data_IF_599444103643
#
_entry.id   IF_599444103643
#
_cell.length_a   1.000
_cell.length_b   1.000
_cell.length_c   1.000
_cell.angle_alpha   90.00
_cell.angle_beta   90.00
_cell.angle_gamma   90.00
#
_symmetry.space_group_name_H-M   'P 1'
#
loop_
_entity.id
_entity.type
_entity.pdbx_description
1 polymer ?
#
# COMPACT_ATOMS: atom_id res chain seq x y z
N UNK A 1 5.21 49.22 3.84
CA UNK A 1 5.64 50.49 3.53
C UNK A 1 4.88 50.59 2.37
N UNK A 2 3.76 51.09 2.13
CA UNK A 2 2.97 51.62 2.95
C UNK A 2 1.53 51.29 2.86
N UNK A 3 0.59 51.03 4.08
CA UNK A 3 -1.13 51.14 3.47
C UNK A 3 -1.29 51.87 3.92
N UNK A 4 -1.89 52.00 2.73
CA UNK A 4 -3.24 53.29 2.34
C UNK A 4 -4.13 53.29 3.04
N UNK A 5 -4.53 53.78 4.10
CA UNK A 5 -5.98 53.89 4.62
C UNK A 5 -6.95 55.47 4.45
N UNK A 6 -7.05 54.69 3.10
CA UNK A 6 -8.71 55.92 3.57
C UNK A 6 -9.86 55.83 3.93
N UNK A 7 -9.78 56.57 5.21
CA UNK A 7 -11.23 56.82 5.81
C UNK A 7 -12.18 58.11 5.34
N UNK A 8 -12.97 56.88 5.18
CA UNK A 8 -14.58 57.70 4.29
C UNK A 8 -15.38 57.15 4.48
N UNK A 9 -16.31 58.59 5.16
CA UNK A 9 -17.45 58.94 5.76
C UNK A 9 -18.28 57.57 6.72
N UNK A 10 -18.86 57.86 7.61
CA UNK A 10 -19.89 57.36 8.95
C UNK A 10 -21.06 57.00 8.18
N UNK A 11 -21.63 55.65 8.10
CA UNK A 11 -23.42 55.64 7.86
C UNK A 11 -23.38 55.10 9.57
N UNK A 12 -24.81 55.09 10.10
CA UNK A 12 -24.99 54.95 11.33
C UNK A 12 -25.18 53.49 11.82
N UNK A 13 -24.33 53.04 12.63
CA UNK A 13 -23.76 51.52 13.18
C UNK A 13 -22.64 51.27 13.63
N UNK A 14 -21.82 51.79 14.19
CA UNK A 14 -20.57 51.58 15.34
C UNK A 14 -20.07 49.78 15.27
N UNK A 15 -19.88 49.74 14.29
CA UNK A 15 -19.06 48.27 13.82
C UNK A 15 -17.55 48.34 12.61
N UNK A 16 -16.92 48.54 12.88
CA UNK A 16 -15.45 48.81 11.46
C UNK A 16 -16.04 47.57 10.54
N UNK A 17 -16.57 47.65 9.28
CA UNK A 17 -16.40 46.47 8.66
C UNK A 17 -15.17 46.34 7.73
N UNK A 18 -14.17 45.97 8.17
CA UNK A 18 -12.89 45.35 7.42
C UNK A 18 -13.24 44.92 5.80
N UNK A 19 -13.33 46.12 5.08
CA UNK A 19 -13.37 45.36 3.07
C UNK A 19 -11.88 45.23 3.13
N UNK A 20 -11.55 44.14 2.77
CA UNK A 20 -10.35 43.61 2.77
C UNK A 20 -10.64 43.27 0.89
N UNK A 21 -9.83 44.34 0.32
CA UNK A 21 -10.12 44.53 -0.93
C UNK A 21 -8.18 44.18 -1.39
N UNK A 22 -8.04 42.60 -1.78
CA UNK A 22 -7.04 42.00 -2.36
C UNK A 22 -7.33 41.95 -3.91
N UNK A 23 -6.12 41.41 -4.35
CA UNK A 23 -5.86 40.99 -6.22
C UNK A 23 -7.06 39.03 -5.72
N UNK A 24 -6.87 38.96 -4.21
CA UNK A 24 -7.86 37.23 -4.22
C UNK A 24 -8.86 37.42 -3.85
N UNK A 25 -9.61 38.62 -4.44
CA UNK A 25 -11.27 38.88 -3.40
C UNK A 25 -12.64 38.09 -4.70
N UNK A 26 -11.88 37.71 -5.37
CA UNK A 26 -12.83 37.18 -6.29
C UNK A 26 -12.49 35.64 -6.42
N UNK A 27 -12.86 35.02 -5.33
CA UNK A 27 -13.58 33.94 -5.36
C UNK A 27 -15.20 33.85 -5.89
N UNK A 28 -15.53 33.67 -7.51
CA UNK A 28 -16.65 33.02 -7.78
C UNK A 28 -17.37 32.40 -6.98
N UNK A 29 -18.16 32.17 -6.17
CA UNK A 29 -18.68 30.94 -5.61
C UNK A 29 -19.24 30.08 -6.68
N UNK A 30 -18.84 28.71 -6.67
CA UNK A 30 -19.03 27.65 -7.06
C UNK A 30 -20.94 27.83 -7.33
N UNK A 31 -21.32 27.81 -8.50
CA UNK A 31 -22.80 27.88 -8.87
C UNK A 31 -23.43 26.58 -8.95
N UNK A 32 -22.63 25.65 -9.02
CA UNK A 32 -22.83 24.34 -9.45
C UNK A 32 -24.13 23.94 -8.73
N UNK A 33 -25.12 23.05 -9.04
CA UNK A 33 -26.21 21.94 -7.92
C UNK A 33 -25.40 21.22 -7.47
N UNK A 34 -25.91 20.82 -5.96
CA UNK A 34 -25.10 20.30 -5.36
C UNK A 34 -24.96 18.58 -6.45
N UNK A 35 -26.30 18.58 -7.19
CA UNK A 35 -26.56 17.34 -7.95
C UNK A 35 -25.87 17.27 -9.44
N UNK A 36 -24.90 18.36 -10.02
CA UNK A 36 -24.05 17.87 -10.67
C UNK A 36 -22.82 17.47 -10.07
N UNK A 37 -22.45 17.72 -9.28
CA UNK A 37 -21.34 17.38 -8.28
C UNK A 37 -21.45 15.73 -8.13
N UNK A 38 -22.82 15.09 -7.19
CA UNK A 38 -23.31 13.88 -7.36
C UNK A 38 -23.30 13.28 -8.50
N UNK A 39 -23.75 13.78 -10.02
CA UNK A 39 -23.87 13.09 -11.20
C UNK A 39 -22.22 12.80 -11.67
N UNK A 40 -21.15 14.06 -11.61
CA UNK A 40 -19.97 13.72 -12.05
C UNK A 40 -18.97 12.54 -11.12
N UNK A 41 -19.83 12.49 -9.65
CA UNK A 41 -19.06 10.82 -9.08
C UNK A 41 -19.55 9.87 -9.52
N UNK A 42 -20.97 9.55 -9.78
CA UNK A 42 -21.46 8.37 -10.40
C UNK A 42 -21.06 8.51 -11.72
N UNK A 43 -21.00 9.02 -12.32
CA UNK A 43 -19.88 9.01 -13.69
C UNK A 43 -18.86 8.48 -13.60
N UNK A 44 -17.79 9.35 -12.75
CA UNK A 44 -16.77 7.81 -12.37
C UNK A 44 -16.85 7.10 -12.10
N UNK A 45 -17.82 6.67 -11.05
CA UNK A 45 -17.69 4.81 -10.99
C UNK A 45 -18.79 4.36 -12.11
N UNK A 46 -19.48 4.37 -12.89
CA UNK A 46 -19.92 3.92 -13.97
C UNK A 46 -18.53 3.71 -14.88
N UNK A 47 -17.84 4.82 -15.56
CA UNK A 47 -16.54 4.17 -15.91
C UNK A 47 -15.56 3.67 -15.71
N UNK A 48 -15.58 3.45 -14.28
CA UNK A 48 -14.73 2.87 -13.52
C UNK A 48 -15.02 1.26 -13.88
N UNK A 49 -16.24 1.05 -13.14
CA UNK A 49 -16.91 -0.32 -13.82
C UNK A 49 -17.11 -0.68 -15.28
N UNK A 50 -17.08 -0.01 -15.87
CA UNK A 50 -17.03 -0.53 -17.62
C UNK A 50 -15.51 -0.45 -17.77
N UNK A 51 -14.40 0.10 -17.19
CA UNK A 51 -13.43 -0.23 -17.54
C UNK A 51 -12.60 -1.50 -16.77
N UNK A 52 -13.37 -1.67 -15.77
CA UNK A 52 -13.24 -3.14 -15.19
C UNK A 52 -13.70 -4.53 -16.08
N UNK A 53 -14.99 -3.95 -16.39
CA UNK A 53 -15.36 -4.86 -17.56
C UNK A 53 -14.21 -5.49 -18.87
N UNK A 54 -14.13 -4.22 -19.61
CA UNK A 54 -13.32 -4.54 -20.72
C UNK A 54 -11.90 -4.56 -19.96
N UNK A 55 -10.97 -4.31 -19.51
CA UNK A 55 -9.42 -4.75 -18.83
C UNK A 55 -9.46 -6.03 -17.75
N UNK A 56 -9.92 -7.43 -18.18
CA UNK A 56 -9.74 -8.33 -16.59
C UNK A 56 -8.59 -7.94 -16.06
N UNK A 57 -6.97 -7.49 -16.34
CA UNK A 57 -6.12 -7.18 -15.20
C UNK A 57 -6.37 -6.20 -14.42
N UNK A 58 -7.20 -5.24 -14.38
CA UNK A 58 -7.51 -4.41 -13.22
C UNK A 58 -8.82 -4.78 -12.34
N UNK A 59 -9.45 -5.93 -12.26
CA UNK A 59 -9.93 -6.67 -11.43
C UNK A 59 -9.37 -7.53 -10.43
N UNK A 60 -8.10 -6.96 -10.01
CA UNK A 60 -7.53 -7.03 -8.76
C UNK A 60 -7.36 -6.15 -7.91
N UNK A 61 -7.27 -4.80 -8.69
CA UNK A 61 -7.46 -3.52 -7.52
C UNK A 61 -8.66 -3.31 -6.66
N UNK A 62 -8.03 -3.18 -5.33
CA UNK A 62 -9.43 -2.93 -4.51
C UNK A 62 -10.38 -1.70 -5.01
N UNK A 63 -11.87 -2.02 -4.59
CA UNK A 63 -12.77 -0.99 -4.85
C UNK A 63 -12.19 0.75 -4.32
N UNK A 64 -11.70 0.97 -2.93
CA UNK A 64 -11.36 2.17 -2.61
C UNK A 64 -10.65 2.82 -3.05
N UNK A 65 -9.06 1.94 -3.89
CA UNK A 65 -8.21 2.00 -4.50
C UNK A 65 -8.44 3.11 -6.16
N UNK A 66 -9.44 2.25 -6.70
CA UNK A 66 -9.71 2.81 -7.95
C UNK A 66 -10.63 4.13 -7.74
N UNK A 67 -11.69 3.88 -6.66
CA UNK A 67 -12.43 5.42 -6.69
C UNK A 67 -11.54 6.69 -6.54
N UNK A 68 -10.49 6.74 -5.86
CA UNK A 68 -9.51 7.46 -5.72
C UNK A 68 -8.76 7.95 -7.05
N UNK A 69 -8.52 6.89 -7.51
CA UNK A 69 -8.06 6.99 -8.88
C UNK A 69 -8.88 7.33 -10.01
N UNK A 70 -10.08 7.12 -10.17
CA UNK A 70 -11.20 7.91 -11.18
C UNK A 70 -11.22 8.75 -10.20
N UNK A 71 -11.29 9.14 -9.21
CA UNK A 71 -11.15 10.39 -8.62
C UNK A 71 -10.08 11.75 -9.68
N UNK A 72 -8.66 11.14 -9.07
CA UNK A 72 -8.08 12.03 -9.60
C UNK A 72 -7.79 11.97 -11.05
N UNK A 73 -8.25 11.07 -11.58
CA UNK A 73 -8.39 11.45 -13.08
C UNK A 73 -9.64 12.24 -13.63
N UNK A 74 -10.71 12.32 -13.52
CA UNK A 74 -11.50 13.27 -13.30
C UNK A 74 -11.29 14.92 -12.96
N UNK A 75 -10.47 14.72 -12.39
CA UNK A 75 -9.82 16.56 -11.57
C UNK A 75 -9.15 16.84 -12.49
N UNK A 76 -7.84 15.76 -13.04
CA UNK A 76 -6.88 16.07 -13.83
C UNK A 76 -7.70 16.45 -15.13
N UNK A 77 -8.86 15.82 -16.05
CA UNK A 77 -8.98 15.69 -16.87
C UNK A 77 -10.13 17.32 -17.12
N UNK A 78 -10.85 17.54 -16.22
CA UNK A 78 -12.05 18.77 -16.23
C UNK A 78 -10.48 19.99 -16.04
N UNK A 79 -9.88 19.80 -15.33
CA UNK A 79 -8.17 20.96 -15.32
C UNK A 79 -8.30 21.23 -16.71
N UNK A 80 -7.50 20.45 -17.54
CA UNK A 80 -6.65 19.75 -18.74
C UNK A 80 -7.82 20.33 -19.76
N UNK A 81 -9.28 20.26 -19.75
CA UNK A 81 -9.86 20.60 -20.82
C UNK A 81 -10.55 22.04 -20.53
N UNK A 82 -10.25 22.23 -19.69
CA UNK A 82 -10.53 23.89 -19.32
C UNK A 82 -9.63 24.97 -19.91
N UNK A 83 -8.19 24.36 -19.93
CA UNK A 83 -7.00 25.40 -19.94
C UNK A 83 -6.70 25.20 -21.39
N UNK A 84 -7.61 24.44 -22.14
CA UNK A 84 -7.76 24.09 -23.76
C UNK A 84 -8.43 25.29 -24.90
N UNK A 85 -9.32 25.82 -24.09
CA UNK A 85 -10.22 26.74 -24.64
C UNK A 85 -11.20 26.21 -25.87
N UNK A 86 -11.20 24.72 -26.24
CA UNK A 86 -11.84 23.75 -27.20
C UNK A 86 -13.56 23.71 -26.44
N UNK A 87 -13.85 23.42 -27.07
CA UNK A 87 -15.41 22.95 -27.28
C UNK A 87 -15.32 21.65 -26.10
N UNK A 88 -15.61 21.87 -24.95
CA UNK A 88 -14.74 21.09 -23.65
C UNK A 88 -15.21 19.84 -23.27
N UNK A 89 -16.76 19.56 -23.68
CA UNK A 89 -17.45 17.90 -23.69
C UNK A 89 -16.69 16.87 -24.09
N UNK A 90 -16.54 16.88 -25.59
CA UNK A 90 -16.18 15.48 -26.02
C UNK A 90 -14.47 15.38 -25.62
N UNK A 91 -13.91 16.39 -25.89
CA UNK A 91 -12.47 16.18 -25.84
C UNK A 91 -11.99 15.92 -24.47
N UNK A 92 -12.55 16.39 -23.09
CA UNK A 92 -12.60 16.36 -21.82
C UNK A 92 -13.33 14.88 -21.32
N UNK A 93 -13.83 14.09 -22.10
CA UNK A 93 -14.45 13.07 -21.81
C UNK A 93 -13.49 11.90 -22.58
N UNK A 94 -13.02 12.22 -24.07
CA UNK A 94 -11.81 11.46 -24.40
C UNK A 94 -10.53 11.29 -22.85
N UNK A 95 -10.32 12.68 -22.55
CA UNK A 95 -9.31 13.07 -21.78
C UNK A 95 -9.13 12.01 -20.17
N UNK A 96 -10.47 12.11 -19.96
CA UNK A 96 -11.14 11.92 -18.95
C UNK A 96 -10.89 9.87 -19.06
N UNK A 97 -11.40 9.09 -20.30
CA UNK A 97 -11.22 8.02 -20.42
C UNK A 97 -9.83 7.29 -20.28
N UNK A 98 -9.48 8.34 -20.82
CA UNK A 98 -7.34 7.73 -21.45
C UNK A 98 -6.86 7.63 -19.49
N UNK A 99 -7.05 9.28 -19.23
CA UNK A 99 -6.44 9.30 -17.86
C UNK A 99 -7.04 8.38 -16.82
N UNK A 100 -8.42 7.75 -16.93
CA UNK A 100 -8.89 6.43 -15.83
C UNK A 100 -8.13 5.23 -16.12
N UNK A 101 -8.25 4.81 -17.32
CA UNK A 101 -7.58 3.62 -18.02
C UNK A 101 -5.87 3.73 -17.49
N UNK A 102 -5.47 4.88 -17.62
CA UNK A 102 -3.67 5.27 -17.26
C UNK A 102 -3.62 4.84 -15.76
N UNK A 103 -4.46 5.20 -14.82
CA UNK A 103 -4.71 5.25 -13.75
C UNK A 103 -4.76 3.94 -13.48
N UNK A 104 -5.83 3.30 -13.83
CA UNK A 104 -5.57 1.80 -13.39
C UNK A 104 -4.75 1.06 -14.38
N UNK A 105 -4.40 1.08 -14.53
CA UNK A 105 -2.87 0.30 -15.64
C UNK A 105 -1.54 0.46 -14.32
N UNK A 106 -1.74 1.76 -14.45
CA UNK A 106 -0.66 1.94 -13.00
C UNK A 106 -1.17 1.41 -11.77
N UNK A 107 -1.86 1.30 -11.48
CA UNK A 107 -2.62 1.34 -10.61
C UNK A 107 -2.40 -0.95 -10.45
N UNK A 108 -2.58 -1.59 -11.47
CA UNK A 108 -2.35 -3.03 -11.42
C UNK A 108 -0.74 -3.00 -11.41
N UNK A 109 -0.17 -2.28 -12.04
CA UNK A 109 1.46 -2.43 -11.87
C UNK A 109 1.98 -2.17 -10.10
N UNK A 110 1.45 -0.99 -9.97
CA UNK A 110 1.83 -1.02 -8.20
C UNK A 110 1.24 -1.99 -7.55
N UNK A 111 -0.14 -2.48 -7.64
CA UNK A 111 0.09 -3.22 -6.86
C UNK A 111 0.29 -4.59 -7.16
N UNK A 112 0.48 -5.35 -8.15
CA UNK A 112 1.06 -6.60 -8.53
C UNK A 112 2.46 -6.52 -7.87
N UNK A 113 3.67 -5.19 -8.09
CA UNK A 113 4.45 -5.02 -7.62
C UNK A 113 4.19 -5.30 -5.82
N UNK A 114 3.09 -4.74 -5.35
CA UNK A 114 2.88 -4.86 -3.80
C UNK A 114 2.42 -5.47 -3.51
N UNK A 115 2.09 -6.18 -4.08
CA UNK A 115 1.00 -7.91 -3.88
C UNK A 115 1.66 -8.32 -2.37
N UNK A 116 1.18 -8.53 -1.13
CA UNK A 116 1.73 -9.54 -0.20
C UNK A 116 2.11 -11.05 -1.07
N UNK A 117 3.40 -11.52 -0.88
CA UNK A 117 3.08 -12.82 -0.88
C UNK A 117 1.96 -13.85 -0.81
N UNK A 118 1.72 -14.21 -1.89
CA UNK A 118 0.39 -15.44 -1.45
C UNK A 118 0.91 -16.14 0.13
N UNK A 119 -0.57 -16.17 0.63
CA UNK A 119 -0.58 -16.42 2.39
C UNK A 119 -0.23 -18.43 2.30
N UNK A 120 1.02 -18.72 2.78
CA UNK A 120 1.58 -19.66 2.62
C UNK A 120 1.07 -20.67 3.46
N UNK A 121 0.35 -19.81 4.18
CA UNK A 121 -0.56 -21.39 5.70
C UNK A 121 -1.50 -21.73 4.82
N UNK A 122 -1.51 -21.87 3.26
CA UNK A 122 -2.87 -22.89 2.97
C UNK A 122 -1.63 -23.98 1.68
N UNK A 123 -0.39 -23.99 1.45
CA UNK A 123 0.62 -24.99 1.14
C UNK A 123 1.01 -25.47 1.96
N UNK A 124 0.90 -27.08 1.81
CA UNK A 124 1.44 -27.83 2.62
C UNK A 124 2.89 -27.89 2.67
N UNK A 125 3.52 -28.03 4.03
CA UNK A 125 4.86 -27.65 3.97
C UNK A 125 5.45 -28.83 3.19
N UNK A 126 5.22 -29.58 3.19
CA UNK A 126 5.88 -30.78 2.10
C UNK A 126 6.01 -30.58 0.97
N UNK A 127 5.17 -29.27 0.19
CA UNK A 127 5.15 -29.02 -0.91
C UNK A 127 6.12 -28.17 -0.91
N UNK A 128 6.33 -26.65 0.14
CA UNK A 128 7.69 -25.93 -0.17
C UNK A 128 8.68 -26.38 0.25
N UNK A 129 9.28 -27.52 1.09
CA UNK A 129 10.36 -28.01 0.93
C UNK A 129 10.56 -28.49 -0.65
N UNK A 130 9.69 -29.34 -1.55
CA UNK A 130 9.84 -29.70 -2.96
C UNK A 130 10.12 -28.63 -3.54
N UNK A 131 9.23 -27.39 -3.59
CA UNK A 131 9.86 -26.45 -4.21
C UNK A 131 10.87 -25.69 -3.98
N UNK A 132 11.33 -25.48 -2.72
CA UNK A 132 12.85 -25.04 -2.32
C UNK A 132 13.03 -23.83 -2.04
N UNK A 133 14.07 -23.45 -1.63
CA UNK A 133 14.71 -21.76 -1.38
C UNK A 133 13.97 -21.05 -2.12
N UNK A 134 13.72 -20.00 -2.09
CA UNK A 134 13.21 -18.74 -3.24
C UNK A 134 12.82 -17.23 -2.18
N UNK A 135 12.87 -16.19 -2.94
CA UNK A 135 12.80 -15.34 -2.17
C UNK A 135 12.13 -14.56 -1.18
N UNK A 136 10.85 -15.82 -0.94
CA UNK A 136 9.69 -15.73 -0.02
C UNK A 136 9.50 -16.70 0.86
N UNK A 137 10.73 -17.65 0.55
CA UNK A 137 11.12 -19.34 1.46
C UNK A 137 12.47 -19.27 1.88
N UNK A 138 13.01 -19.85 2.53
CA UNK A 138 14.09 -19.82 3.37
C UNK A 138 14.21 -21.23 4.56
N UNK A 139 14.91 -21.53 4.29
CA UNK A 139 15.83 -23.15 5.20
C UNK A 139 16.23 -22.85 6.10
N UNK A 140 16.26 -23.25 7.74
CA UNK A 140 17.40 -23.19 8.36
C UNK A 140 17.51 -24.65 8.98
N UNK A 141 18.64 -25.41 8.93
CA UNK A 141 18.41 -26.60 9.41
C UNK A 141 18.19 -26.06 10.99
N UNK A 142 18.57 -25.35 11.96
CA UNK A 142 18.71 -24.98 13.24
C UNK A 142 18.47 -23.51 13.58
N UNK A 143 17.32 -23.16 14.83
CA UNK A 143 17.55 -21.49 14.99
C UNK A 143 18.24 -21.41 16.31
N UNK A 144 19.35 -22.35 16.55
CA UNK A 144 20.09 -21.97 18.14
C UNK A 144 21.43 -22.28 17.94
N UNK A 145 21.41 -23.86 17.14
CA UNK A 145 22.47 -24.67 17.61
C UNK A 145 23.63 -24.75 16.17
N UNK A 146 24.50 -24.35 16.54
CA UNK A 146 25.67 -24.35 15.45
C UNK A 146 26.03 -25.93 15.12
N UNK A 147 25.83 -26.26 14.01
CA UNK A 147 26.14 -27.80 13.55
C UNK A 147 27.46 -28.01 13.74
N UNK A 148 28.41 -27.08 13.39
CA UNK A 148 30.03 -27.74 13.78
C UNK A 148 30.16 -28.06 15.40
N UNK A 149 29.84 -27.22 16.18
CA UNK A 149 30.19 -26.95 17.59
C UNK A 149 29.22 -27.61 18.15
N UNK A 150 28.19 -28.07 18.05
CA UNK A 150 26.96 -28.31 18.39
C UNK A 150 26.73 -27.73 19.92
N UNK A 151 26.83 -26.79 20.13
CA UNK A 151 26.32 -25.38 21.07
C UNK A 151 25.95 -24.39 20.82
N UNK A 152 25.07 -23.96 21.68
CA UNK A 152 24.13 -22.44 20.93
C UNK A 152 24.94 -21.47 20.51
N UNK A 153 25.05 -20.65 19.50
CA UNK A 153 25.43 -19.95 18.71
C UNK A 153 24.14 -18.56 18.74
N UNK A 154 25.02 -17.82 19.54
CA UNK A 154 24.22 -16.22 19.24
C UNK A 154 23.68 -15.42 17.99
N UNK A 155 25.33 -15.82 16.79
CA UNK A 155 24.90 -15.65 15.68
C UNK A 155 24.37 -16.30 14.64
N UNK A 156 23.97 -17.53 15.38
CA UNK A 156 22.78 -18.69 14.62
C UNK A 156 21.23 -18.06 14.76
N UNK A 157 20.78 -17.37 16.10
CA UNK A 157 19.86 -17.00 16.65
C UNK A 157 19.74 -15.81 15.61
N UNK A 158 20.39 -14.93 14.87
CA UNK A 158 20.84 -13.51 14.53
C UNK A 158 20.56 -13.32 13.46
N UNK A 159 20.54 -15.03 12.73
CA UNK A 159 20.42 -15.04 11.04
C UNK A 159 19.02 -15.77 11.43
N UNK A 160 18.20 -16.28 11.75
CA UNK A 160 16.45 -16.37 11.95
C UNK A 160 16.33 -15.15 12.44
N UNK A 161 16.37 -14.57 13.26
CA UNK A 161 16.24 -12.84 13.24
C UNK A 161 16.31 -12.08 11.98
N UNK A 162 17.42 -11.88 11.54
CA UNK A 162 17.79 -11.64 10.12
C UNK A 162 16.65 -11.61 9.18
N UNK A 163 16.39 -12.36 9.06
CA UNK A 163 15.43 -13.73 7.81
C UNK A 163 14.15 -12.88 7.88
N UNK A 164 13.97 -13.35 9.15
CA UNK A 164 12.05 -12.39 9.87
C UNK A 164 11.99 -11.17 9.32
N UNK A 165 13.33 -10.10 9.83
CA UNK A 165 13.09 -8.99 9.22
C UNK A 165 13.73 -8.56 7.76
N UNK A 166 13.93 -9.73 6.95
CA UNK A 166 14.47 -9.76 5.50
C UNK A 166 13.01 -9.80 5.45
N UNK A 167 11.99 -10.66 5.61
CA UNK A 167 10.71 -11.10 5.11
C UNK A 167 9.80 -9.61 5.33
N UNK A 168 9.80 -9.28 6.95
CA UNK A 168 9.17 -8.07 7.24
C UNK A 168 9.14 -7.09 6.36
N UNK A 169 10.37 -6.89 6.25
CA UNK A 169 10.84 -5.00 5.00
C UNK A 169 10.86 -5.86 4.15
N UNK A 170 10.42 -6.48 3.38
CA UNK A 170 10.28 -7.44 2.06
C UNK A 170 8.39 -7.64 1.29
N UNK A 171 8.39 -8.89 0.63
CA UNK A 171 6.84 -8.93 0.47
C UNK A 171 6.13 -10.06 1.60
N UNK A 172 7.13 -10.00 2.87
CA UNK A 172 6.46 -11.48 3.63
C UNK A 172 7.52 -12.73 2.97
N UNK A 173 7.33 -13.53 3.59
CA UNK A 173 7.43 -15.02 3.69
C UNK A 173 7.43 -16.22 5.01
N UNK A 174 8.08 -17.17 4.58
CA UNK A 174 8.26 -18.56 5.37
C UNK A 174 9.73 -19.33 5.57
N UNK A 175 9.72 -18.75 6.92
CA UNK A 175 10.73 -19.38 6.97
C UNK A 175 10.54 -20.91 7.61
N UNK A 176 11.23 -21.94 7.42
CA UNK A 176 11.21 -23.29 7.75
C UNK A 176 12.83 -23.49 8.37
N UNK A 177 12.48 -23.85 9.90
CA UNK A 177 13.57 -23.98 11.10
C UNK A 177 13.49 -25.79 10.92
N UNK A 178 14.03 -26.61 11.09
CA UNK A 178 14.62 -27.87 10.99
C UNK A 178 14.91 -28.57 9.89
N UNK A 179 15.03 -27.78 8.68
CA UNK A 179 15.62 -28.12 7.15
C UNK A 179 16.48 -27.76 6.39
N UNK A 180 17.21 -28.72 6.19
CA UNK A 180 18.49 -28.04 5.54
C UNK A 180 18.24 -27.56 4.33
N UNK A 181 19.69 -27.12 3.81
CA UNK A 181 19.69 -26.35 2.01
C UNK A 181 19.11 -27.73 1.11
N UNK A 182 19.56 -28.49 1.29
CA UNK A 182 19.12 -29.58 0.62
C UNK A 182 17.71 -29.74 0.26
N UNK A 183 16.82 -29.51 1.56
CA UNK A 183 15.48 -30.15 1.93
C UNK A 183 15.26 -31.32 2.67
N UNK A 184 16.31 -31.96 3.28
CA UNK A 184 16.04 -33.04 4.42
C UNK A 184 15.46 -32.21 5.82
N UNK A 185 14.42 -32.74 6.29
CA UNK A 185 13.71 -32.57 7.11
C UNK A 185 14.40 -33.04 8.90
N UNK A 186 15.42 -32.33 9.59
CA UNK A 186 16.08 -33.01 10.77
C UNK A 186 14.66 -32.36 11.46
N UNK A 187 13.77 -31.27 11.85
CA UNK A 187 13.07 -30.99 12.84
C UNK A 187 14.09 -30.29 14.10
N UNK A 188 13.24 -29.53 15.06
CA UNK A 188 13.64 -29.24 16.22
C UNK A 188 14.63 -30.22 16.86
N UNK A 189 14.68 -31.09 16.82
CA UNK A 189 15.29 -32.03 17.44
C UNK A 189 16.83 -31.56 18.09
N UNK A 190 17.91 -30.50 16.89
CA UNK A 190 18.74 -30.23 17.45
C UNK A 190 18.59 -29.29 18.53
N UNK A 191 18.07 -28.38 18.46
CA UNK A 191 17.34 -27.28 18.98
C UNK A 191 17.06 -27.68 20.74
N UNK A 192 16.26 -28.44 20.46
CA UNK A 192 15.63 -28.75 21.88
C UNK A 192 16.25 -29.15 22.77
N UNK A 193 17.63 -29.56 22.98
CA UNK A 193 18.59 -29.82 24.23
C UNK A 193 19.13 -28.09 24.83
N UNK A 194 18.99 -27.16 23.77
CA UNK A 194 19.19 -25.99 24.09
C UNK A 194 18.34 -25.01 24.60
N UNK A 195 17.35 -25.80 24.77
CA UNK A 195 15.86 -24.36 25.69
C UNK A 195 16.41 -25.19 26.84
N UNK A 196 15.80 -24.40 27.81
CA UNK A 196 15.84 -24.61 29.37
C UNK A 196 15.49 -26.09 29.60
N UNK A 197 14.02 -26.55 28.85
CA UNK A 197 13.59 -27.33 29.40
C UNK A 197 13.29 -27.75 27.98
N UNK A 198 13.92 -29.74 27.75
CA UNK A 198 13.55 -29.87 26.08
C UNK A 198 12.03 -30.12 25.69
N UNK A 199 11.14 -29.10 25.27
CA UNK A 199 10.03 -29.11 24.99
C UNK A 199 9.66 -28.53 23.96
N UNK A 200 8.79 -28.60 23.10
CA UNK A 200 8.35 -27.62 22.25
C UNK A 200 7.42 -26.74 22.60
N UNK A 201 7.39 -26.36 23.48
CA UNK A 201 6.52 -24.86 23.85
C UNK A 201 7.28 -24.22 24.38
N UNK A 202 8.52 -24.50 24.84
CA UNK A 202 10.00 -23.84 25.42
C UNK A 202 10.71 -23.58 24.10
N UNK A 203 10.54 -24.44 23.08
CA UNK A 203 11.10 -23.90 21.98
C UNK A 203 10.20 -23.01 21.47
N UNK A 204 9.02 -22.80 21.42
CA UNK A 204 8.06 -21.62 20.87
C UNK A 204 8.08 -20.50 21.80
N UNK A 205 8.53 -20.58 22.48
CA UNK A 205 8.38 -19.46 24.11
C UNK A 205 10.08 -18.77 23.69
N UNK A 206 10.74 -19.67 23.19
CA UNK A 206 12.11 -18.82 22.80
C UNK A 206 12.09 -18.46 21.75
N UNK A 207 11.46 -18.91 20.32
CA UNK A 207 11.88 -18.02 19.12
C UNK A 207 10.70 -16.55 19.38
N UNK A 208 10.06 -16.75 20.10
CA UNK A 208 8.56 -15.46 20.68
C UNK A 208 9.87 -14.29 20.98
N UNK A 209 10.56 -14.80 22.18
CA UNK A 209 11.25 -14.06 22.57
C UNK A 209 12.63 -13.49 21.49
N UNK A 210 12.97 -14.19 20.68
CA UNK A 210 14.07 -13.47 20.11
C UNK A 210 13.85 -13.03 19.16
N UNK A 211 12.51 -13.18 18.43
CA UNK A 211 11.65 -11.61 17.80
C UNK A 211 11.24 -10.84 18.67
N UNK A 212 11.11 -10.65 19.44
CA UNK A 212 10.99 -8.93 20.45
C UNK A 212 11.82 -8.28 20.75
N UNK A 213 12.89 -8.92 20.58
CA UNK A 213 14.31 -8.31 21.32
C UNK A 213 14.92 -7.05 19.86
#
# INVERSE_FOLDING_TARGET
MLDLLIAGDLLAGGVPAIVAVGPFAQTQPFEGSYWDVAAAVALGFGIAAVARLLVPRVRSVSWPTSAILAALAGSLSFGLASALDRDPTLLALLLTLVLTILFLLVGTVVEHRFRPAPDVHDTPTAELIRLGESTEVEFKSTARRNTHTGERDPVIESMVARTVCGFLNGRGGTLLVGVTDEGEVLGIGPDLPLVKVPDVDRYELFVTDLLRT
#
